data_IF_351109501535
#
_entry.id   IF_351109501535
#
_cell.length_a   1.000
_cell.length_b   1.000
_cell.length_c   1.000
_cell.angle_alpha   90.00
_cell.angle_beta   90.00
_cell.angle_gamma   90.00
#
_symmetry.space_group_name_H-M   'P 1'
#
loop_
_entity.id
_entity.type
_entity.pdbx_description
1 polymer ?
#
# COMPACT_ATOMS: atom_id res chain seq x y z
N UNK A 1 1.67 5.12 0.25
CA UNK A 1 0.40 5.58 1.27
C UNK A 1 0.70 6.73 1.06
N UNK A 2 -0.48 7.64 1.73
CA UNK A 2 -0.58 9.34 1.22
C UNK A 2 -0.05 10.02 2.53
N UNK A 3 0.47 11.26 2.05
CA UNK A 3 1.50 11.71 2.49
C UNK A 3 0.65 12.71 3.22
N UNK A 4 0.67 12.50 4.74
CA UNK A 4 0.14 13.63 5.50
C UNK A 4 0.75 14.13 6.38
N UNK A 5 0.90 15.76 6.84
CA UNK A 5 2.09 16.46 7.18
C UNK A 5 1.54 16.21 8.91
N UNK A 6 2.88 15.72 9.67
CA UNK A 6 2.61 15.24 10.66
C UNK A 6 1.86 13.90 10.91
N UNK A 7 2.02 13.28 9.96
CA UNK A 7 1.20 11.84 10.46
C UNK A 7 1.90 10.58 10.73
N UNK A 8 1.44 10.19 11.49
CA UNK A 8 2.46 8.78 12.19
C UNK A 8 1.68 7.54 12.29
N UNK A 9 2.20 6.72 11.33
CA UNK A 9 1.00 5.34 11.21
C UNK A 9 0.87 4.16 12.17
N UNK A 10 0.03 4.04 12.45
CA UNK A 10 -0.10 2.70 13.67
C UNK A 10 0.26 3.26 14.78
N UNK A 11 0.19 5.04 15.25
CA UNK A 11 0.79 5.58 16.50
C UNK A 11 2.23 4.99 16.76
N UNK A 12 3.19 5.47 15.93
CA UNK A 12 4.83 4.98 15.69
C UNK A 12 4.81 3.31 15.28
N UNK A 13 3.88 2.48 15.16
CA UNK A 13 4.48 1.27 15.14
C UNK A 13 4.21 0.88 13.35
N UNK A 14 5.15 0.30 13.02
CA UNK A 14 5.27 -0.15 10.95
C UNK A 14 4.01 -0.54 10.84
N UNK A 15 3.67 0.09 9.56
CA UNK A 15 1.97 -0.65 9.20
C UNK A 15 2.42 -1.10 7.53
N UNK A 16 1.53 -2.57 7.73
CA UNK A 16 1.46 -3.57 6.99
C UNK A 16 0.90 -3.93 5.98
N UNK A 17 1.48 -3.53 4.76
CA UNK A 17 0.59 -3.91 3.27
C UNK A 17 0.37 -5.41 3.01
N UNK A 18 -1.05 -5.77 3.12
CA UNK A 18 -1.24 -7.58 2.91
C UNK A 18 -2.01 -7.18 1.26
N UNK A 19 -1.34 -7.99 0.64
CA UNK A 19 -2.10 -7.74 -0.47
C UNK A 19 -3.20 -9.55 -1.36
N UNK A 20 -3.95 -9.36 -1.43
CA UNK A 20 -4.83 -10.98 -1.84
C UNK A 20 -5.18 -11.03 -3.38
N UNK A 21 -5.23 -12.05 -3.68
CA UNK A 21 -5.56 -12.73 -4.76
C UNK A 21 -7.28 -13.24 -5.03
N UNK A 22 -7.68 -12.56 -4.90
CA UNK A 22 -8.91 -13.54 -4.91
C UNK A 22 -9.62 -14.79 -5.53
N UNK A 23 -9.12 -14.68 -6.95
CA UNK A 23 -9.26 -16.12 -7.54
C UNK A 23 -8.56 -17.34 -6.33
N UNK A 24 -7.44 -16.86 -6.15
CA UNK A 24 -6.31 -17.75 -6.31
C UNK A 24 -5.31 -17.66 -4.31
N UNK A 25 -6.15 -17.03 -3.83
CA UNK A 25 -6.28 -16.86 -2.02
C UNK A 25 -4.38 -16.86 -2.05
N UNK A 26 -3.67 -16.15 -3.46
CA UNK A 26 -2.29 -15.90 -3.14
C UNK A 26 -2.86 -14.45 -1.99
N UNK A 27 -1.70 -14.53 -1.15
CA UNK A 27 -1.62 -13.41 -0.47
C UNK A 27 -0.11 -13.57 -0.25
N UNK A 28 0.42 -11.48 -0.19
CA UNK A 28 1.83 -11.23 -0.01
C UNK A 28 1.91 -10.14 0.96
N UNK A 29 3.03 -10.06 1.83
CA UNK A 29 3.22 -9.09 2.94
C UNK A 29 4.34 -8.11 2.70
N UNK A 30 4.07 -6.61 2.84
CA UNK A 30 5.17 -5.72 2.71
C UNK A 30 4.77 -4.87 4.16
N UNK A 31 5.86 -4.35 4.43
CA UNK A 31 6.14 -3.27 5.26
C UNK A 31 6.38 -1.91 4.63
N UNK A 32 6.00 -1.10 5.54
CA UNK A 32 6.65 0.64 5.25
C UNK A 32 7.23 0.42 6.80
N UNK A 33 8.22 1.20 6.02
CA UNK A 33 9.59 1.62 7.04
C UNK A 33 9.40 2.86 8.12
N UNK A 34 9.40 3.08 9.26
CA UNK A 34 9.25 3.86 10.01
C UNK A 34 9.96 5.00 9.80
N UNK A 35 11.02 4.92 9.54
CA UNK A 35 11.95 5.73 8.59
C UNK A 35 11.52 7.22 8.08
N UNK A 36 10.46 6.72 7.31
CA UNK A 36 9.83 7.91 6.20
C UNK A 36 8.62 8.85 7.24
N UNK A 37 8.61 8.71 8.49
CA UNK A 37 7.61 8.97 9.07
C UNK A 37 7.72 9.87 10.11
N UNK A 38 7.30 10.75 10.57
CA UNK A 38 5.92 11.48 10.10
C UNK A 38 6.57 12.58 9.07
N UNK A 39 6.14 13.02 7.89
CA UNK A 39 5.92 13.54 6.98
C UNK A 39 5.80 14.99 7.25
N UNK A 40 6.75 15.74 7.16
CA UNK A 40 7.05 17.11 7.34
C UNK A 40 7.09 18.40 6.10
N UNK A 41 6.39 18.33 4.99
CA UNK A 41 6.11 18.96 4.32
C UNK A 41 7.19 19.11 3.05
N UNK A 42 6.75 19.72 1.83
CA UNK A 42 7.46 20.05 0.77
C UNK A 42 9.04 20.83 0.83
N UNK A 43 8.34 22.21 1.58
CA UNK A 43 9.57 22.43 2.24
C UNK A 43 10.36 22.71 2.72
N UNK A 44 9.63 22.01 3.80
CA UNK A 44 11.21 20.98 5.00
C UNK A 44 11.88 20.17 4.09
N UNK A 45 11.62 19.36 3.59
CA UNK A 45 11.88 18.01 3.00
C UNK A 45 12.80 18.78 1.40
N UNK A 46 12.58 19.38 0.69
CA UNK A 46 13.48 20.33 -0.48
C UNK A 46 14.67 21.22 0.52
N UNK A 47 14.24 21.58 1.47
CA UNK A 47 15.68 22.17 2.21
C UNK A 47 16.61 21.52 2.60
N UNK A 48 16.29 19.82 3.19
CA UNK A 48 17.18 18.81 3.93
C UNK A 48 17.44 18.20 2.97
N UNK A 49 17.13 17.80 1.65
CA UNK A 49 18.16 16.88 1.08
C UNK A 49 16.91 15.59 0.19
N UNK A 50 15.97 15.94 -0.25
CA UNK A 50 15.49 15.45 -1.38
C UNK A 50 14.54 14.43 -0.54
N UNK A 51 13.46 14.65 0.09
CA UNK A 51 12.71 13.08 0.57
C UNK A 51 11.99 12.76 -0.63
N UNK A 52 12.04 11.59 -0.71
CA UNK A 52 11.14 10.05 -1.55
C UNK A 52 10.24 9.36 -0.52
N UNK A 53 8.53 9.91 -1.63
CA UNK A 53 7.75 8.43 -0.69
C UNK A 53 8.05 7.39 -0.64
N UNK A 54 7.93 6.76 0.61
CA UNK A 54 8.19 4.97 0.76
C UNK A 54 7.68 4.09 -0.43
N UNK A 55 8.24 3.60 -0.90
CA UNK A 55 7.37 2.52 -2.02
C UNK A 55 7.34 0.97 -1.81
N UNK A 56 6.58 0.09 -1.97
CA UNK A 56 6.33 -1.38 -1.83
C UNK A 56 6.47 -1.85 -3.06
N UNK A 57 7.17 -2.99 -3.31
CA UNK A 57 6.79 -3.70 -4.64
C UNK A 57 5.92 -4.95 -4.08
N UNK A 58 4.99 -5.80 -4.70
CA UNK A 58 4.23 -7.34 -4.58
C UNK A 58 4.70 -7.65 -5.58
N UNK A 59 5.11 -8.93 -5.50
CA UNK A 59 5.20 -9.86 -6.27
C UNK A 59 4.15 -11.32 -6.28
N UNK A 60 3.44 -11.71 -7.43
CA UNK A 60 2.93 -12.79 -7.78
C UNK A 60 2.87 -13.70 -8.33
N UNK A 61 3.45 -14.70 -7.82
CA UNK A 61 4.53 -16.22 -8.40
C UNK A 61 3.75 -16.78 -9.34
N UNK A 62 2.30 -17.24 -9.25
CA UNK A 62 1.69 -18.13 -10.04
C UNK A 62 0.42 -17.69 -9.77
N UNK A 63 0.48 -16.71 -10.84
CA UNK A 63 -1.13 -16.31 -11.61
C UNK A 63 -1.05 -16.76 -13.24
N UNK A 64 -2.62 -16.95 -13.05
CA UNK A 64 -3.51 -17.52 -14.42
C UNK A 64 -2.98 -16.85 -15.33
N UNK A 65 -2.29 -17.32 -16.61
CA UNK A 65 -2.60 -16.45 -17.86
C UNK A 65 -3.42 -16.50 -18.77
N UNK A 66 -4.03 -15.17 -19.44
CA UNK A 66 -5.37 -15.54 -20.43
C UNK A 66 -6.62 -14.78 -19.10
N UNK A 67 -6.31 -14.58 -17.59
CA UNK A 67 -7.15 -14.42 -16.78
C UNK A 67 -7.69 -13.03 -16.12
N UNK A 68 -8.52 -12.35 -15.88
CA UNK A 68 -8.29 -11.30 -15.60
C UNK A 68 -8.50 -11.54 -13.94
N UNK A 69 -7.57 -10.93 -12.96
CA UNK A 69 -6.98 -10.84 -12.02
C UNK A 69 -7.29 -9.90 -10.89
N UNK A 70 -8.27 -9.94 -10.11
CA UNK A 70 -8.61 -8.68 -9.20
C UNK A 70 -7.76 -9.09 -7.96
N UNK A 71 -6.65 -7.83 -7.40
CA UNK A 71 -5.76 -8.06 -6.34
C UNK A 71 -6.59 -6.70 -5.23
N UNK A 72 -6.73 -7.17 -4.31
CA UNK A 72 -6.69 -6.03 -3.29
C UNK A 72 -5.54 -6.05 -2.40
N UNK A 73 -5.13 -5.00 -1.92
CA UNK A 73 -3.94 -4.71 -0.81
C UNK A 73 -4.74 -3.66 0.11
N UNK A 74 -4.37 -4.14 1.36
CA UNK A 74 -4.69 -3.40 2.45
C UNK A 74 -3.75 -2.74 3.32
N UNK A 75 -4.13 -1.91 4.13
CA UNK A 75 -2.88 -1.72 5.40
C UNK A 75 -3.69 -2.04 6.00
N UNK A 76 -2.36 -2.52 6.89
CA UNK A 76 -3.05 -3.15 8.69
C UNK A 76 -1.98 -2.37 9.14
N UNK A 77 -2.62 -1.76 10.57
CA UNK A 77 -2.28 -0.71 11.52
C UNK A 77 -3.49 -0.33 11.95
N UNK A 78 -3.05 0.48 13.44
CA UNK A 78 -4.04 1.24 14.13
C UNK A 78 -4.11 2.38 13.92
N UNK A 79 -5.53 2.69 13.70
CA UNK A 79 -5.81 3.81 13.15
C UNK A 79 -6.32 4.15 11.72
N UNK A 80 -5.94 2.62 11.05
CA UNK A 80 -6.22 2.93 9.54
C UNK A 80 -7.36 2.37 8.70
N UNK A 81 -8.72 2.56 8.49
CA UNK A 81 -9.60 2.43 7.88
C UNK A 81 -9.84 1.85 6.91
N UNK A 82 -10.09 0.52 6.60
CA UNK A 82 -10.33 -0.48 4.66
C UNK A 82 -11.53 -0.69 4.66
N UNK A 83 -12.47 -0.19 5.85
CA UNK A 83 -14.01 -0.90 5.51
C UNK A 83 -14.83 0.42 4.82
N UNK A 84 -14.35 1.55 4.64
CA UNK A 84 -15.14 2.85 4.46
C UNK A 84 -16.30 2.32 2.82
N UNK A 85 -17.47 2.76 3.24
CA UNK A 85 -18.32 2.48 1.71
C UNK A 85 -18.28 3.63 1.32
N UNK A 86 -17.70 5.00 1.22
CA UNK A 86 -17.57 6.01 1.22
C UNK A 86 -16.35 6.22 0.10
N UNK A 87 -15.85 5.67 0.73
CA UNK A 87 -14.26 6.00 -0.18
C UNK A 87 -13.47 4.84 -0.32
N UNK A 88 -13.36 3.75 -0.96
CA UNK A 88 -13.00 2.33 -1.67
C UNK A 88 -11.32 2.79 -1.95
N UNK A 89 -10.59 3.59 -1.70
CA UNK A 89 -9.72 4.06 -1.35
C UNK A 89 -8.85 4.26 -0.30
N UNK A 90 -9.57 4.67 0.71
CA UNK A 90 -9.11 4.50 2.14
C UNK A 90 -8.86 3.19 2.69
N UNK A 91 -7.36 3.18 2.73
CA UNK A 91 -6.61 2.23 3.93
C UNK A 91 -6.16 1.63 2.62
N UNK A 92 -7.08 1.07 1.93
CA UNK A 92 -6.90 -0.33 0.26
C UNK A 92 -6.92 -0.10 -0.81
N UNK A 93 -6.57 -0.65 -1.71
CA UNK A 93 -5.99 -0.33 -3.01
C UNK A 93 -6.81 -1.31 -3.86
N UNK A 94 -7.52 -1.73 -4.67
CA UNK A 94 -8.29 -2.75 -5.70
C UNK A 94 -8.35 -2.54 -6.84
N UNK A 95 -7.07 -3.31 -8.05
CA UNK A 95 -6.97 -3.17 -9.25
C UNK A 95 -6.72 -4.42 -10.35
N UNK A 96 -7.31 -4.14 -11.48
CA UNK A 96 -7.40 -5.65 -11.93
C UNK A 96 -6.52 -5.56 -12.98
N UNK A 97 -5.73 -7.05 -13.15
CA UNK A 97 -4.61 -7.21 -13.74
C UNK A 97 -4.98 -8.62 -14.78
N UNK A 98 -4.44 -8.28 -15.82
CA UNK A 98 -4.49 -9.30 -17.25
C UNK A 98 -3.01 -9.50 -17.84
N UNK A 99 -3.16 -10.97 -17.33
CA UNK A 99 -1.92 -11.18 -17.80
C UNK A 99 -1.95 -12.12 -19.48
N UNK A 100 -1.59 -11.25 -20.17
CA UNK A 100 -1.46 -11.95 -21.66
C UNK A 100 -0.93 -13.10 -21.85
N UNK A 101 -1.44 -13.75 -22.33
CA UNK A 101 -0.62 -15.53 -22.94
C UNK A 101 -0.30 -14.90 -24.12
N UNK A 102 1.57 -15.15 -24.04
CA UNK A 102 2.02 -15.26 -25.01
C UNK A 102 1.96 -16.54 -26.06
#
# INVERSE_FOLDING_TARGET
>A
LLQILGYLPGEGKPVNVTCEVKVQAIRTFSIFDLKYYPYYGKLRHVSLGNYSAPVVAVRFASVQNGAQIQVQCKLNGKGIINDSSTDRYLGSVTFSLEVGAE
#
